data_IF_358852355184
#
_entry.id   IF_358852355184
#
_cell.length_a   1.000
_cell.length_b   1.000
_cell.length_c   1.000
_cell.angle_alpha   90.00
_cell.angle_beta   90.00
_cell.angle_gamma   90.00
#
_symmetry.space_group_name_H-M   'P 1'
#
loop_
_entity.id
_entity.type
_entity.pdbx_description
1 polymer ?
#
# COMPACT_ATOMS: atom_id res chain seq x y z
N UNK A 1 3.66 -18.06 35.15
CA UNK A 1 2.33 -17.01 35.33
C UNK A 1 1.56 -17.22 33.98
N UNK A 2 0.57 -17.17 33.64
CA UNK A 2 0.11 -16.96 31.83
C UNK A 2 -0.76 -15.88 32.62
N UNK A 3 0.16 -14.87 31.06
CA UNK A 3 -0.94 -13.26 30.77
C UNK A 3 -1.87 -13.73 29.91
N UNK A 4 -2.94 -13.77 30.37
CA UNK A 4 -4.07 -14.11 29.35
C UNK A 4 -4.79 -12.22 28.88
N UNK A 5 -4.59 -11.97 27.05
CA UNK A 5 -4.98 -10.80 27.59
C UNK A 5 -6.13 -10.83 27.07
N UNK A 6 -7.11 -9.99 27.56
CA UNK A 6 -8.71 -9.91 27.50
C UNK A 6 -8.97 -8.99 26.77
N UNK A 7 -8.93 -9.17 25.24
CA UNK A 7 -9.76 -8.46 24.10
C UNK A 7 -11.04 -7.88 24.51
N UNK A 8 -11.41 -6.77 24.88
CA UNK A 8 -12.81 -5.94 25.07
C UNK A 8 -13.11 -5.59 23.94
N UNK A 9 -13.40 -6.21 22.86
CA UNK A 9 -14.06 -6.22 21.73
C UNK A 9 -15.32 -5.66 21.86
N UNK A 10 -15.97 -4.52 21.93
CA UNK A 10 -17.27 -3.27 21.79
C UNK A 10 -17.90 -4.19 20.59
N UNK A 11 -18.80 -5.19 21.47
CA UNK A 11 -19.64 -5.48 20.24
C UNK A 11 -20.77 -4.64 19.55
N UNK A 12 -20.39 -4.23 18.18
CA UNK A 12 -20.88 -2.99 17.47
C UNK A 12 -22.47 -3.57 17.91
N UNK A 13 -23.32 -2.85 17.91
CA UNK A 13 -24.83 -3.34 17.72
C UNK A 13 -25.04 -3.42 16.40
N UNK A 14 -25.36 -4.44 15.83
CA UNK A 14 -26.04 -4.89 14.66
C UNK A 14 -27.39 -3.79 14.37
N UNK A 15 -26.77 -2.71 13.54
CA UNK A 15 -27.76 -1.56 13.15
C UNK A 15 -28.28 -2.44 11.55
N UNK A 16 -29.45 -3.27 11.68
CA UNK A 16 -29.92 -3.71 10.62
C UNK A 16 -30.54 -2.53 10.36
N UNK A 17 -30.00 -1.72 9.15
CA UNK A 17 -30.86 -0.14 9.11
C UNK A 17 -32.00 -0.58 7.95
N UNK A 18 -33.26 -0.46 8.80
CA UNK A 18 -34.38 -1.14 7.81
C UNK A 18 -34.93 -0.41 7.23
N UNK A 19 -33.98 -0.10 6.03
CA UNK A 19 -34.71 0.66 4.57
C UNK A 19 -36.11 0.02 4.13
N UNK A 20 -37.55 0.62 5.03
CA UNK A 20 -38.58 0.18 4.14
C UNK A 20 -38.26 1.10 2.56
N UNK A 21 -38.79 0.10 1.55
CA UNK A 21 -38.38 1.31 0.11
C UNK A 21 -39.38 1.91 0.13
N UNK A 22 -38.78 2.87 -0.65
CA UNK A 22 -40.22 3.72 -0.92
C UNK A 22 -40.72 3.25 -2.28
N UNK A 23 -41.86 3.09 -2.67
CA UNK A 23 -42.28 2.50 -3.66
C UNK A 23 -43.53 3.99 -4.23
N UNK A 24 -43.41 4.14 -5.43
CA UNK A 24 -43.83 5.06 -5.98
C UNK A 24 -45.13 5.11 -7.14
N UNK A 25 -46.50 5.54 -6.90
CA UNK A 25 -47.72 5.24 -7.91
C UNK A 25 -47.12 6.04 -9.25
N UNK A 26 -48.13 5.35 -10.46
CA UNK A 26 -48.14 6.38 -11.69
C UNK A 26 -48.21 7.66 -11.89
N UNK A 27 -48.60 8.39 -10.69
CA UNK A 27 -48.71 9.87 -10.57
C UNK A 27 -47.45 10.75 -10.00
N UNK A 28 -46.22 9.53 -9.74
CA UNK A 28 -45.42 9.86 -9.57
C UNK A 28 -45.16 10.06 -7.50
N UNK A 29 -46.44 10.05 -7.18
CA UNK A 29 -46.56 10.38 -5.39
C UNK A 29 -46.23 8.92 -5.06
N UNK A 30 -45.89 8.96 -3.43
CA UNK A 30 -45.15 7.80 -2.80
C UNK A 30 -46.68 7.21 -2.46
N UNK A 31 -46.83 5.95 -2.79
CA UNK A 31 -47.81 5.33 -2.36
C UNK A 31 -47.73 4.60 -0.94
N UNK A 32 -48.92 4.90 -0.66
CA UNK A 32 -48.92 4.56 0.89
C UNK A 32 -48.99 3.22 1.54
N UNK A 33 -48.36 2.80 2.24
CA UNK A 33 -49.09 1.18 2.94
C UNK A 33 -50.22 0.96 3.44
N UNK A 34 -51.12 -0.13 3.21
CA UNK A 34 -52.20 -0.14 3.62
C UNK A 34 -52.85 -1.43 3.74
N UNK A 35 -53.24 -1.86 4.91
CA UNK A 35 -53.86 -3.27 5.69
C UNK A 35 -55.59 -3.36 4.61
N UNK A 36 -55.21 -4.21 4.02
CA UNK A 36 -56.70 -4.86 3.35
C UNK A 36 -57.33 -5.28 4.87
N UNK A 37 -59.12 -4.69 4.94
CA UNK A 37 -59.66 -4.88 5.95
C UNK A 37 -60.06 -6.40 6.06
N UNK A 38 -60.21 -7.30 5.25
CA UNK A 38 -60.63 -8.74 5.33
C UNK A 38 -59.41 -9.73 5.19
N UNK A 39 -58.52 -9.43 4.85
CA UNK A 39 -57.46 -10.04 4.71
C UNK A 39 -56.23 -10.21 5.34
N UNK A 40 -56.22 -8.71 6.22
CA UNK A 40 -55.17 -8.29 7.01
C UNK A 40 -53.72 -8.55 5.84
N UNK A 41 -53.86 -8.68 4.79
CA UNK A 41 -52.72 -8.51 4.07
C UNK A 41 -52.11 -6.91 3.51
N UNK A 42 -51.13 -6.39 3.76
CA UNK A 42 -50.37 -5.38 3.51
C UNK A 42 -50.17 -5.03 2.07
N UNK A 43 -50.84 -3.96 1.36
CA UNK A 43 -50.56 -3.40 -0.01
C UNK A 43 -50.00 -1.80 0.12
N UNK A 44 -49.97 -1.46 -1.09
CA UNK A 44 -49.12 -0.38 -1.67
C UNK A 44 -50.00 0.28 -2.85
N UNK A 45 -50.57 1.55 -2.12
CA UNK A 45 -51.76 1.94 -2.82
C UNK A 45 -51.66 3.39 -3.47
N UNK A 46 -51.66 4.24 -4.15
CA UNK A 46 -51.72 5.55 -3.89
C UNK A 46 -52.71 6.38 -3.54
N UNK A 47 -52.31 7.31 -2.59
CA UNK A 47 -52.91 8.23 -1.77
C UNK A 47 -54.30 9.16 -2.60
N UNK A 48 -54.02 9.35 -3.78
CA UNK A 48 -55.48 10.33 -4.78
C UNK A 48 -55.86 9.22 -6.16
N UNK A 49 -56.30 7.71 -5.39
CA UNK A 49 -57.08 7.06 -5.66
C UNK A 49 -58.71 7.68 -5.72
N UNK A 50 -59.12 8.49 -4.98
CA UNK A 50 -60.54 9.10 -4.53
C UNK A 50 -61.09 10.14 -5.83
N UNK A 51 -59.45 11.47 -5.80
CA UNK A 51 -59.20 12.07 -6.41
C UNK A 51 -59.35 12.25 -8.45
N UNK A 52 -57.83 11.48 -8.48
CA UNK A 52 -57.60 11.47 -9.79
C UNK A 52 -57.83 10.15 -10.26
N UNK A 53 -58.24 9.05 -9.93
CA UNK A 53 -58.57 7.84 -10.31
C UNK A 53 -57.55 7.21 -10.42
N UNK A 54 -56.50 7.28 -9.59
CA UNK A 54 -55.03 6.47 -9.46
C UNK A 54 -55.63 4.98 -9.53
N UNK A 55 -55.67 4.25 -10.15
CA UNK A 55 -55.87 2.52 -9.64
C UNK A 55 -54.50 1.99 -9.40
N UNK A 56 -53.12 2.51 -9.04
CA UNK A 56 -51.98 2.01 -8.71
C UNK A 56 -52.48 0.84 -7.28
N UNK A 57 -51.84 -0.19 -7.48
CA UNK A 57 -51.97 -1.30 -6.58
C UNK A 57 -51.16 -2.44 -6.87
N UNK A 58 -50.12 -2.92 -5.58
CA UNK A 58 -49.30 -4.10 -5.66
C UNK A 58 -49.24 -4.03 -4.23
N UNK A 59 -49.50 -5.55 -4.08
CA UNK A 59 -49.22 -6.25 -2.84
C UNK A 59 -47.70 -6.16 -2.32
N UNK A 60 -47.88 -5.74 -0.88
CA UNK A 60 -46.22 -6.47 -0.47
C UNK A 60 -45.00 -7.14 -0.32
N UNK A 61 -46.30 -8.45 -0.57
CA UNK A 61 -45.49 -9.31 -0.71
C UNK A 61 -44.62 -9.67 -1.86
N UNK A 62 -44.97 -9.35 -2.74
CA UNK A 62 -44.80 -9.39 -4.19
C UNK A 62 -43.36 -8.22 -4.80
N UNK A 63 -43.48 -7.02 -3.83
CA UNK A 63 -42.77 -6.32 -3.44
C UNK A 63 -41.72 -6.67 -2.99
N UNK A 64 -41.49 -7.57 -1.50
CA UNK A 64 -40.94 -8.13 -1.11
C UNK A 64 -39.73 -9.01 -1.96
N UNK A 65 -40.97 -9.86 -2.67
CA UNK A 65 -40.08 -10.85 -3.76
C UNK A 65 -39.29 -10.81 -4.51
N UNK A 66 -39.71 -9.27 -5.23
CA UNK A 66 -38.85 -8.19 -6.27
C UNK A 66 -37.72 -8.17 -5.67
N UNK A 67 -37.73 -7.33 -4.52
CA UNK A 67 -36.27 -7.32 -3.58
C UNK A 67 -35.44 -8.39 -3.46
N UNK A 68 -35.68 -9.11 -3.11
CA UNK A 68 -35.14 -10.66 -2.81
C UNK A 68 -34.51 -10.91 -4.13
N UNK A 69 -35.17 -10.99 -4.96
CA UNK A 69 -34.49 -11.40 -6.03
C UNK A 69 -33.42 -10.33 -6.89
N UNK A 70 -33.74 -9.07 -7.13
CA UNK A 70 -32.86 -8.05 -7.56
C UNK A 70 -31.69 -7.95 -6.49
N UNK A 71 -31.57 -7.72 -5.45
CA UNK A 71 -30.64 -7.36 -4.06
C UNK A 71 -29.74 -9.19 -3.89
N UNK A 72 -30.92 -10.18 -4.14
CA UNK A 72 -30.24 -11.57 -3.79
C UNK A 72 -28.56 -11.87 -4.41
N UNK A 73 -29.12 -12.08 -5.73
CA UNK A 73 -28.43 -12.44 -6.78
C UNK A 73 -27.32 -11.26 -7.41
N UNK A 74 -27.77 -10.06 -7.04
CA UNK A 74 -26.76 -8.88 -8.06
C UNK A 74 -25.80 -8.85 -6.85
N UNK A 75 -26.15 -8.46 -6.01
CA UNK A 75 -25.19 -7.78 -4.99
C UNK A 75 -24.40 -9.48 -4.59
N UNK A 76 -24.66 -10.37 -4.28
CA UNK A 76 -23.87 -11.27 -3.80
C UNK A 76 -22.84 -11.57 -5.09
N UNK A 77 -23.13 -11.73 -6.30
CA UNK A 77 -22.32 -11.69 -7.39
C UNK A 77 -21.19 -10.81 -7.83
N UNK A 78 -21.96 -9.23 -7.17
CA UNK A 78 -20.46 -8.07 -7.04
C UNK A 78 -19.60 -8.20 -6.06
N UNK A 79 -20.39 -8.38 -4.86
CA UNK A 79 -19.15 -8.47 -4.10
C UNK A 79 -17.79 -9.67 -3.97
N UNK A 80 -18.12 -10.92 -4.53
CA UNK A 80 -17.58 -12.20 -4.65
C UNK A 80 -16.43 -11.46 -6.12
N UNK A 81 -16.63 -10.82 -6.87
CA UNK A 81 -16.09 -10.19 -7.95
C UNK A 81 -15.26 -9.04 -7.40
N UNK A 82 -15.82 -8.30 -6.38
CA UNK A 82 -14.90 -6.93 -6.07
C UNK A 82 -13.71 -7.75 -4.81
N UNK A 83 -14.18 -8.61 -4.22
CA UNK A 83 -13.51 -9.37 -3.02
C UNK A 83 -12.18 -10.08 -4.40
N UNK A 84 -12.15 -10.59 -4.77
CA UNK A 84 -11.57 -11.36 -5.81
C UNK A 84 -10.37 -10.37 -6.66
N UNK A 85 -10.87 -9.15 -6.93
CA UNK A 85 -10.24 -8.13 -7.69
C UNK A 85 -9.10 -7.85 -6.51
N UNK A 86 -9.83 -7.51 -5.46
CA UNK A 86 -9.57 -7.04 -3.91
C UNK A 86 -8.33 -7.64 -3.80
N UNK A 87 -8.64 -9.14 -3.56
CA UNK A 87 -7.10 -10.12 -3.01
C UNK A 87 -6.13 -10.11 -4.77
N UNK A 88 -6.40 -9.62 -5.63
CA UNK A 88 -5.77 -9.94 -7.06
C UNK A 88 -4.74 -9.19 -7.15
N UNK A 89 -5.24 -7.70 -6.48
CA UNK A 89 -4.44 -6.28 -6.12
C UNK A 89 -3.65 -6.25 -5.20
N UNK A 90 -4.05 -7.13 -4.03
CA UNK A 90 -3.65 -7.22 -2.67
C UNK A 90 -1.75 -7.82 -3.19
N UNK A 91 -1.87 -9.05 -3.77
CA UNK A 91 -1.15 -10.01 -4.49
C UNK A 91 0.08 -9.16 -5.37
N UNK A 92 -0.36 -8.25 -6.04
CA UNK A 92 0.21 -7.37 -7.10
C UNK A 92 1.10 -6.16 -5.91
N UNK A 93 0.43 -6.05 -5.20
CA UNK A 93 1.09 -5.05 -4.17
C UNK A 93 2.35 -5.48 -3.47
N UNK A 94 2.08 -6.84 -2.88
CA UNK A 94 3.30 -7.96 -2.92
C UNK A 94 4.50 -8.14 -3.29
N UNK A 95 4.07 -8.73 -4.35
CA UNK A 95 5.13 -8.47 -5.86
C UNK A 95 6.04 -6.86 -5.78
N UNK A 96 4.86 -6.03 -6.12
CA UNK A 96 6.14 -4.85 -6.12
C UNK A 96 7.09 -4.48 -4.82
N UNK A 97 6.06 -4.25 -3.66
CA UNK A 97 6.41 -4.20 -2.79
C UNK A 97 8.01 -4.98 -2.49
N UNK A 98 8.15 -6.36 -2.58
CA UNK A 98 8.94 -7.07 -2.80
C UNK A 98 10.52 -6.76 -3.66
N UNK A 99 9.80 -5.82 -4.93
CA UNK A 99 10.81 -5.74 -5.87
C UNK A 99 11.57 -4.42 -5.20
N UNK A 100 10.72 -3.19 -5.01
CA UNK A 100 11.46 -2.40 -4.16
C UNK A 100 12.02 -2.33 -3.18
N UNK A 101 11.84 -3.60 -2.56
CA UNK A 101 12.74 -4.04 -1.27
C UNK A 101 13.96 -4.25 -1.45
N UNK A 102 14.16 -5.19 -2.91
CA UNK A 102 15.40 -6.00 -3.10
C UNK A 102 15.86 -4.55 -4.47
N UNK A 103 15.20 -3.62 -5.13
CA UNK A 103 16.41 -2.56 -5.54
C UNK A 103 16.60 -1.80 -4.71
N UNK A 104 15.96 -1.56 -3.36
CA UNK A 104 16.59 -0.62 -2.67
C UNK A 104 18.17 -1.67 -1.90
N UNK A 105 18.34 -2.62 -1.49
CA UNK A 105 19.11 -3.59 -1.19
C UNK A 105 20.60 -3.54 -2.00
N UNK A 106 20.17 -3.87 -3.23
CA UNK A 106 21.15 -3.47 -4.27
C UNK A 106 21.73 -1.82 -3.97
N UNK A 107 20.91 -0.95 -4.27
CA UNK A 107 21.39 -0.24 -4.20
C UNK A 107 22.43 0.58 -2.80
N UNK A 108 21.85 -0.26 -1.48
CA UNK A 108 22.76 0.09 -0.48
C UNK A 108 23.81 -0.22 -0.45
N UNK A 109 23.73 -2.10 -1.21
CA UNK A 109 25.25 -2.49 -1.28
C UNK A 109 26.36 -2.06 -2.16
N UNK A 110 25.54 -1.30 -3.50
CA UNK A 110 26.98 -0.47 -4.19
C UNK A 110 26.98 0.65 -3.71
N UNK A 111 26.61 1.69 -2.66
CA UNK A 111 26.71 2.58 -2.03
C UNK A 111 27.86 2.34 -1.11
N UNK A 112 28.06 1.02 -0.57
CA UNK A 112 28.65 0.84 0.77
C UNK A 112 29.71 -0.02 -0.41
N UNK A 113 29.85 -0.31 -1.29
CA UNK A 113 30.90 -0.70 -1.84
C UNK A 113 31.68 0.64 -2.38
N UNK A 114 31.11 0.99 -2.58
CA UNK A 114 31.54 2.49 -3.61
C UNK A 114 32.50 3.04 -2.42
N UNK A 115 32.00 3.11 -1.38
CA UNK A 115 32.72 4.19 0.20
C UNK A 115 33.91 3.71 0.41
N UNK A 116 34.01 1.85 0.53
CA UNK A 116 34.97 1.76 1.02
C UNK A 116 35.94 1.49 -0.09
N UNK A 117 35.73 1.85 -1.24
CA UNK A 117 36.65 1.87 -2.85
C UNK A 117 37.29 2.96 -2.88
N UNK A 118 36.44 4.25 -2.21
CA UNK A 118 36.70 5.72 -1.81
C UNK A 118 38.25 5.64 -0.46
N UNK A 119 37.52 4.86 0.23
CA UNK A 119 38.55 4.88 1.71
C UNK A 119 39.84 4.06 1.64
N UNK A 120 39.83 2.99 0.73
CA UNK A 120 41.54 2.06 0.53
C UNK A 120 42.10 2.90 -0.57
N UNK A 121 41.11 3.73 -1.38
CA UNK A 121 42.32 5.17 -2.33
C UNK A 121 42.97 5.77 -1.69
N UNK A 122 41.74 6.51 -0.97
CA UNK A 122 42.31 7.66 0.17
C UNK A 122 43.83 7.38 0.98
N UNK A 123 43.32 5.74 1.45
CA UNK A 123 44.43 5.28 2.43
C UNK A 123 46.32 5.06 1.53
N UNK A 124 46.10 4.29 0.15
CA UNK A 124 47.02 4.28 -0.72
C UNK A 124 47.66 5.36 -1.24
N UNK A 125 46.71 6.94 -1.53
CA UNK A 125 47.59 8.15 -1.73
C UNK A 125 48.04 8.55 -0.49
N UNK A 126 47.96 8.40 0.42
CA UNK A 126 48.18 8.85 1.87
C UNK A 126 49.74 8.29 1.99
N UNK A 127 49.75 6.98 2.11
CA UNK A 127 50.58 6.04 1.75
C UNK A 127 52.20 6.55 0.85
N UNK A 128 51.29 7.00 -0.84
CA UNK A 128 52.47 7.67 -1.87
C UNK A 128 53.09 8.96 -1.03
N UNK A 129 52.11 9.95 -0.91
CA UNK A 129 52.68 11.40 -0.31
C UNK A 129 53.96 10.67 0.50
N UNK A 130 53.58 10.10 1.96
CA UNK A 130 54.64 9.93 2.84
C UNK A 130 55.81 9.31 1.47
N UNK A 131 55.84 8.21 0.96
CA UNK A 131 56.64 7.49 0.29
C UNK A 131 57.55 9.19 -0.51
N UNK A 132 57.12 10.16 -0.96
CA UNK A 132 57.61 10.59 -2.15
C UNK A 132 58.35 12.32 -1.28
N UNK A 133 58.27 11.85 -0.16
CA UNK A 133 59.02 12.66 0.79
C UNK A 133 59.98 11.80 1.28
N UNK A 134 60.27 10.74 1.65
CA UNK A 134 61.12 9.87 2.39
C UNK A 134 62.08 9.33 1.03
N UNK A 135 62.14 9.50 -0.05
CA UNK A 135 63.35 9.09 -1.03
C UNK A 135 63.60 9.72 -1.61
N UNK A 136 64.02 11.62 -1.91
CA UNK A 136 64.28 12.34 -2.04
C UNK A 136 65.21 13.07 -1.49
N UNK A 137 65.95 12.61 -0.73
CA UNK A 137 66.65 13.55 0.72
C UNK A 137 67.92 12.29 0.99
N UNK A 138 67.94 11.19 0.45
CA UNK A 138 68.94 10.25 0.80
C UNK A 138 69.56 9.89 0.07
N UNK A 139 70.05 9.92 -1.24
CA UNK A 139 70.80 9.73 -2.60
C UNK A 139 71.04 11.06 -2.78
N UNK A 140 71.56 12.34 -2.81
CA UNK A 140 72.42 13.22 -2.94
C UNK A 140 73.40 13.27 -2.04
N UNK A 141 72.91 12.81 -0.58
CA UNK A 141 74.57 12.92 -0.02
C UNK A 141 74.75 12.33 0.34
N UNK A 142 74.95 10.29 -0.62
CA UNK A 142 75.94 9.71 -0.46
C UNK A 142 76.42 9.61 -1.43
N UNK A 143 76.46 10.56 -2.51
CA UNK A 143 77.53 11.00 -3.66
C UNK A 143 78.48 12.02 -3.39
N UNK A 144 78.24 12.74 -2.27
CA UNK A 144 79.21 13.85 -1.83
C UNK A 144 80.54 12.79 -0.89
N UNK A 145 80.31 11.85 -0.54
CA UNK A 145 81.29 11.20 0.13
C UNK A 145 82.45 10.38 -0.34
N UNK A 146 82.08 9.96 -1.85
CA UNK A 146 82.79 9.50 -2.36
C UNK A 146 83.90 9.96 -3.36
N UNK A 147 83.87 11.35 -3.71
CA UNK A 147 84.11 12.09 -4.52
C UNK A 147 85.81 13.11 -4.39
N UNK A 148 86.16 13.32 -2.54
CA UNK A 148 87.47 13.59 -2.22
C UNK A 148 88.13 12.20 -1.16
N UNK A 149 88.65 11.33 -2.08
CA UNK A 149 89.87 10.26 -1.51
C UNK A 149 90.59 10.25 -2.28
N UNK A 150 90.58 11.30 -4.03
CA UNK A 150 91.41 10.65 -5.05
C UNK A 150 91.91 11.93 -5.63
N UNK A 151 92.30 12.76 -5.42
CA UNK A 151 93.53 14.33 -6.08
C UNK A 151 94.22 14.80 -4.67
N UNK A 152 95.66 14.43 -4.72
CA UNK A 152 96.53 15.09 -3.64
C UNK A 152 97.89 14.55 -4.18
N UNK A 153 97.94 14.92 -4.96
CA UNK A 153 99.70 14.35 -5.47
C UNK A 153 100.81 15.33 -3.69
N UNK A 154 101.59 14.61 -3.52
CA UNK A 154 103.16 14.91 -3.64
C UNK A 154 104.49 14.20 -4.31
N UNK A 155 105.21 14.50 -4.67
CA UNK A 155 106.50 13.92 -5.41
C UNK A 155 107.43 14.39 -4.23
N UNK A 156 108.47 13.83 -3.67
CA UNK A 156 109.81 13.90 -4.26
C UNK A 156 110.54 12.92 -3.42
#
# INVERSE_FOLDING_TARGET
>A
MSASSTSTGRKIPNFTFDYEPVVYCHCGMKASLCTGRESGKMFYGCPNWKVEGCGYFVWKDVMDAYRNRIHGEGVYRNTNEMHKKISDLAQQMAIVQKDVRCVRDLLLNSHVLAEQKIEKKKKKNKYRSLGQFGFGFTLDCIAMVYFNANNGLCSY
#
